data_IF_316014275035
#
_entry.id   IF_316014275035
#
_cell.length_a   1.000
_cell.length_b   1.000
_cell.length_c   1.000
_cell.angle_alpha   90.00
_cell.angle_beta   90.00
_cell.angle_gamma   90.00
#
_symmetry.space_group_name_H-M   'P 1'
#
loop_
_entity.id
_entity.type
_entity.pdbx_description
1 polymer ?
#
# COMPACT_ATOMS: atom_id res chain seq x y z
N UNK A 1 -5.27 -9.77 -26.04
CA UNK A 1 -4.11 -10.38 -25.54
C UNK A 1 -3.37 -9.64 -23.93
N UNK A 2 -3.22 -10.84 -23.10
CA UNK A 2 -3.49 -10.78 -21.66
C UNK A 2 -1.85 -10.14 -21.56
N UNK A 3 -1.89 -8.42 -21.12
CA UNK A 3 -0.05 -8.01 -20.22
C UNK A 3 -0.20 -8.90 -19.47
N UNK A 4 0.90 -9.47 -19.91
CA UNK A 4 1.39 -10.11 -18.53
C UNK A 4 2.11 -9.20 -17.54
N UNK A 5 1.30 -9.92 -16.16
CA UNK A 5 1.90 -9.03 -15.17
C UNK A 5 3.01 -9.26 -14.53
N UNK A 6 3.93 -8.24 -14.97
CA UNK A 6 5.46 -8.76 -14.48
C UNK A 6 5.42 -8.71 -12.97
N UNK A 7 4.33 -8.08 -12.14
CA UNK A 7 4.55 -8.01 -10.64
C UNK A 7 3.92 -9.02 -9.82
N UNK A 8 2.45 -9.65 -10.82
CA UNK A 8 2.11 -10.93 -10.25
C UNK A 8 3.64 -11.84 -10.52
N UNK A 9 3.77 -12.04 -11.58
CA UNK A 9 4.68 -13.47 -11.99
C UNK A 9 6.05 -12.89 -11.21
N UNK A 10 6.79 -12.05 -10.75
CA UNK A 10 7.74 -12.00 -9.84
C UNK A 10 7.02 -12.35 -8.78
N UNK A 11 5.99 -11.69 -8.18
CA UNK A 11 5.60 -12.38 -6.91
C UNK A 11 5.52 -14.17 -6.38
N UNK A 12 4.55 -14.44 -7.60
CA UNK A 12 4.45 -15.74 -7.64
C UNK A 12 5.73 -16.94 -7.92
N UNK A 13 6.43 -16.14 -8.46
CA UNK A 13 8.10 -16.96 -8.84
C UNK A 13 8.73 -17.03 -7.31
N UNK A 14 7.89 -16.79 -6.57
CA UNK A 14 8.74 -16.17 -4.79
C UNK A 14 9.79 -15.54 -4.73
N UNK A 15 9.91 -14.38 -5.60
CA UNK A 15 11.14 -13.21 -5.76
C UNK A 15 10.30 -12.49 -4.69
N UNK A 16 11.01 -11.31 -4.52
CA UNK A 16 11.09 -10.12 -3.54
C UNK A 16 10.29 -9.34 -4.30
N UNK A 17 9.49 -8.52 -4.06
CA UNK A 17 9.15 -7.47 -4.96
C UNK A 17 8.81 -5.61 -4.41
N UNK A 18 8.91 -5.01 -4.83
CA UNK A 18 8.97 -3.77 -4.03
C UNK A 18 7.74 -3.08 -4.87
N UNK A 19 6.41 -3.02 -4.48
CA UNK A 19 5.37 -1.75 -3.70
C UNK A 19 5.64 -0.17 -3.62
N UNK A 20 5.72 0.64 -4.47
CA UNK A 20 6.07 1.66 -3.58
C UNK A 20 4.43 2.75 -3.96
N UNK A 21 4.49 3.50 -2.73
CA UNK A 21 3.23 4.59 -2.83
C UNK A 21 3.45 6.06 -3.17
N UNK A 22 3.01 6.42 -3.94
CA UNK A 22 2.60 7.60 -4.45
C UNK A 22 1.98 8.29 -4.21
N UNK A 23 1.59 9.73 -3.63
CA UNK A 23 -0.23 10.40 -2.90
C UNK A 23 -0.36 11.15 -4.46
N UNK A 24 -1.74 10.31 -5.09
CA UNK A 24 -1.83 11.44 -6.10
C UNK A 24 -2.05 13.17 -6.15
N UNK A 25 -2.42 13.84 -6.97
CA UNK A 25 -1.89 15.17 -6.74
C UNK A 25 -3.28 15.77 -5.94
N UNK A 26 -3.32 17.16 -5.46
CA UNK A 26 -4.59 17.78 -5.03
C UNK A 26 -5.30 18.54 -6.23
N UNK A 27 -4.29 18.80 -7.36
CA UNK A 27 -4.87 19.55 -8.23
C UNK A 27 -4.86 18.69 -9.58
N UNK A 28 -4.98 19.08 -10.32
CA UNK A 28 -5.94 18.35 -12.05
C UNK A 28 -4.40 18.40 -12.58
N UNK A 29 -3.44 18.35 -12.09
CA UNK A 29 -1.37 18.72 -13.00
C UNK A 29 -0.71 17.18 -12.62
N UNK A 30 -0.54 16.25 -13.26
CA UNK A 30 -0.25 14.88 -13.43
C UNK A 30 1.50 15.08 -13.45
N UNK A 31 2.00 16.19 -14.30
CA UNK A 31 3.30 16.33 -14.64
C UNK A 31 4.23 15.88 -13.90
N UNK A 32 4.35 16.41 -12.60
CA UNK A 32 5.31 16.37 -11.48
C UNK A 32 5.18 14.99 -11.10
N UNK A 33 3.94 14.35 -10.45
CA UNK A 33 3.69 12.45 -10.43
C UNK A 33 3.99 11.97 -11.67
N UNK A 34 3.61 12.03 -12.77
CA UNK A 34 4.38 10.93 -13.60
C UNK A 34 5.75 10.96 -13.86
N UNK A 35 6.39 12.03 -13.54
CA UNK A 35 7.82 12.34 -13.50
C UNK A 35 8.83 11.14 -12.48
N UNK A 36 7.64 11.89 -10.94
CA UNK A 36 8.28 10.90 -9.90
C UNK A 36 8.32 9.44 -9.80
N UNK A 37 6.46 9.00 -10.73
CA UNK A 37 6.70 7.61 -10.97
C UNK A 37 7.82 6.73 -11.33
N UNK A 38 7.86 7.62 -12.99
CA UNK A 38 9.17 7.02 -13.83
C UNK A 38 10.54 6.88 -13.45
N UNK A 39 10.84 7.86 -12.31
CA UNK A 39 12.32 7.65 -11.62
C UNK A 39 12.23 6.55 -10.52
N UNK A 40 11.15 6.03 -10.20
CA UNK A 40 10.62 5.05 -9.29
C UNK A 40 10.94 4.26 -10.03
N UNK A 41 10.10 3.50 -11.22
CA UNK A 41 9.96 2.74 -12.36
C UNK A 41 11.78 2.24 -12.50
N UNK A 42 12.31 3.08 -12.81
CA UNK A 42 13.80 3.20 -12.87
C UNK A 42 14.62 2.88 -11.99
N UNK A 43 14.65 3.37 -10.77
CA UNK A 43 15.52 3.00 -9.57
C UNK A 43 14.75 1.09 -9.07
N UNK A 44 13.73 0.71 -9.90
CA UNK A 44 13.42 -0.90 -9.85
C UNK A 44 12.34 -0.53 -9.09
N UNK A 45 11.38 -0.06 -8.91
CA UNK A 45 10.25 -0.59 -8.01
C UNK A 45 8.90 -1.40 -9.20
N UNK A 46 8.58 -2.18 -8.77
CA UNK A 46 7.71 -3.45 -9.58
C UNK A 46 6.00 -2.86 -9.63
N UNK A 47 6.06 -2.19 -8.78
CA UNK A 47 4.25 -1.62 -8.66
C UNK A 47 4.30 -0.76 -7.78
N UNK A 48 3.07 0.56 -8.56
CA UNK A 48 2.84 1.67 -8.03
C UNK A 48 1.57 1.60 -7.30
N UNK A 49 1.73 1.97 -5.73
CA UNK A 49 -0.22 1.76 -5.19
C UNK A 49 0.03 3.23 -4.83
N UNK A 50 -1.20 3.68 -5.11
CA UNK A 50 -2.25 4.84 -5.14
C UNK A 50 -3.25 5.03 -3.89
N UNK A 51 -3.23 5.89 -3.03
CA UNK A 51 -3.85 5.93 -2.25
C UNK A 51 -4.89 6.80 -2.60
N UNK A 52 -6.60 6.16 -2.11
CA UNK A 52 -7.93 6.65 -2.11
C UNK A 52 -8.33 7.56 -1.24
N UNK A 53 -7.78 9.12 -1.66
CA UNK A 53 -8.47 9.89 -0.63
C UNK A 53 -8.35 9.76 1.03
N UNK A 54 -6.47 9.80 0.56
CA UNK A 54 -6.25 9.50 2.49
C UNK A 54 -6.35 10.03 3.31
N UNK A 55 -6.74 9.72 4.91
CA UNK A 55 -7.20 10.75 5.97
C UNK A 55 -8.98 11.57 5.37
N UNK A 56 -9.73 10.61 4.30
CA UNK A 56 -10.98 11.22 3.98
C UNK A 56 -10.37 13.23 2.95
N UNK A 57 -9.40 12.87 2.79
CA UNK A 57 -9.11 14.22 2.09
C UNK A 57 -8.87 14.05 0.73
N UNK A 58 -9.89 14.99 -0.14
CA UNK A 58 -10.12 15.00 -1.70
C UNK A 58 -8.78 15.32 -2.05
N UNK A 59 -8.28 14.09 -3.02
CA UNK A 59 -7.36 14.18 -4.46
C UNK A 59 -7.97 13.72 -5.58
N UNK A 60 -6.54 13.85 -6.43
CA UNK A 60 -7.18 13.23 -7.73
C UNK A 60 -7.34 11.53 -7.75
N UNK A 61 -8.79 11.19 -8.20
CA UNK A 61 -8.88 9.58 -8.19
C UNK A 61 -7.83 8.95 -8.51
N UNK A 62 -7.44 7.49 -7.50
CA UNK A 62 -6.47 6.97 -7.40
C UNK A 62 -6.97 5.70 -8.83
N UNK A 63 -7.67 5.55 -9.30
CA UNK A 63 -7.88 4.72 -9.99
C UNK A 63 -7.51 5.35 -11.75
N UNK A 64 -8.04 6.70 -11.83
CA UNK A 64 -7.66 7.47 -13.05
C UNK A 64 -6.19 7.60 -13.13
N UNK A 65 -5.65 7.57 -12.04
CA UNK A 65 -4.04 8.02 -11.89
C UNK A 65 -3.47 6.45 -11.93
N UNK A 66 -3.95 5.71 -11.47
CA UNK A 66 -3.70 4.41 -11.78
C UNK A 66 -3.33 3.44 -13.46
N UNK A 67 -4.60 4.23 -13.92
CA UNK A 67 -4.49 4.04 -15.27
C UNK A 67 -3.63 4.76 -16.23
N UNK A 68 -3.47 6.15 -15.84
CA UNK A 68 -2.47 6.84 -16.82
C UNK A 68 -1.25 6.49 -16.49
N UNK A 69 -0.74 6.18 -15.52
CA UNK A 69 0.50 5.79 -15.03
C UNK A 69 0.63 4.30 -16.11
N UNK A 70 -0.17 3.28 -15.79
CA UNK A 70 -0.19 2.17 -16.76
C UNK A 70 -0.16 2.44 -18.29
N UNK A 71 -0.55 3.28 -18.30
CA UNK A 71 -1.27 3.53 -19.69
C UNK A 71 0.51 4.14 -20.98
N UNK A 72 0.50 5.22 -19.55
CA UNK A 72 2.28 5.71 -19.97
C UNK A 72 3.20 5.25 -19.80
N UNK A 73 3.61 4.53 -18.56
CA UNK A 73 5.01 4.50 -18.04
C UNK A 73 4.79 2.77 -18.40
N UNK A 74 3.69 1.70 -18.63
CA UNK A 74 3.61 0.47 -18.53
C UNK A 74 4.22 0.05 -17.37
N UNK A 75 4.28 0.63 -16.41
CA UNK A 75 4.54 0.38 -14.55
C UNK A 75 2.99 -0.69 -14.18
N UNK A 76 3.27 -1.61 -13.68
CA UNK A 76 1.96 -2.30 -13.23
C UNK A 76 1.73 -1.14 -11.63
N UNK A 77 -0.06 -1.23 -11.74
CA UNK A 77 -0.36 -0.39 -10.50
C UNK A 77 -1.52 -1.21 -9.97
N UNK A 78 -1.26 -0.83 -8.53
CA UNK A 78 -2.92 -1.20 -7.11
C UNK A 78 -3.21 -0.25 -6.62
N UNK A 79 -4.13 0.71 -7.43
CA UNK A 79 -5.06 1.84 -6.98
C UNK A 79 -5.19 1.25 -5.63
N UNK A 80 -5.89 1.68 -4.57
CA UNK A 80 -6.72 1.39 -3.29
C UNK A 80 -7.87 1.87 -3.95
N UNK A 81 -9.06 1.40 -3.30
CA UNK A 81 -10.28 1.00 -3.55
C UNK A 81 -11.15 1.02 -2.07
N UNK A 82 -11.53 2.39 -1.59
CA UNK A 82 -12.35 2.39 -0.45
C UNK A 82 -13.57 2.32 -0.58
N UNK A 83 -14.10 1.31 0.46
CA UNK A 83 -15.76 1.43 0.70
C UNK A 83 -16.70 3.01 0.91
N UNK A 84 -15.87 3.51 1.32
CA UNK A 84 -16.60 4.88 2.18
C UNK A 84 -17.36 5.93 0.98
N UNK A 85 -17.17 6.08 -0.50
CA UNK A 85 -17.16 6.88 -0.98
C UNK A 85 -18.10 6.77 -2.16
N UNK A 86 -18.26 4.90 -2.70
CA UNK A 86 -18.67 4.54 -3.93
C UNK A 86 -19.86 3.58 -3.19
N UNK A 87 -20.97 3.48 -4.06
CA UNK A 87 -22.24 2.65 -4.15
C UNK A 87 -22.11 1.33 -5.26
N UNK A 88 -22.96 0.79 -5.60
CA UNK A 88 -22.78 -0.86 -5.94
C UNK A 88 -22.03 -0.23 -7.06
N UNK A 89 -23.17 0.65 -7.86
CA UNK A 89 -23.18 1.38 -9.53
C UNK A 89 -22.00 1.83 -9.80
N UNK A 90 -21.13 2.80 -8.62
CA UNK A 90 -20.04 3.54 -9.22
C UNK A 90 -18.54 2.31 -8.77
N UNK A 91 -19.23 1.60 -7.97
CA UNK A 91 -17.39 0.40 -7.74
C UNK A 91 -17.60 -0.17 -8.82
N UNK A 92 -18.91 -0.83 -9.44
CA UNK A 92 -18.73 -1.94 -10.50
C UNK A 92 -18.19 -1.31 -11.58
N UNK A 93 -18.67 0.03 -12.30
CA UNK A 93 -18.30 0.55 -13.16
C UNK A 93 -16.86 0.90 -13.42
N UNK A 94 -16.70 1.52 -11.97
CA UNK A 94 -15.08 1.69 -12.17
C UNK A 94 -14.20 0.68 -12.00
N UNK A 95 -14.91 -0.79 -11.36
CA UNK A 95 -13.69 -2.24 -11.93
C UNK A 95 -13.80 -2.60 -13.23
N UNK A 96 -14.65 -2.66 -14.17
CA UNK A 96 -14.89 -2.17 -15.60
C UNK A 96 -14.15 -1.61 -16.10
N UNK A 97 -13.74 0.12 -15.71
CA UNK A 97 -13.24 0.56 -16.43
C UNK A 97 -11.39 -0.10 -15.82
N UNK A 98 -10.90 0.23 -15.14
CA UNK A 98 -10.10 -0.67 -15.05
C UNK A 98 -9.09 -1.64 -15.48
N UNK A 99 -9.96 -3.03 -15.40
CA UNK A 99 -10.06 -3.90 -16.32
C UNK A 99 -9.98 -3.67 -17.54
N UNK A 100 -10.81 -2.82 -18.73
CA UNK A 100 -10.79 -2.01 -19.73
C UNK A 100 -9.24 -1.91 -20.17
N UNK A 101 -8.58 -0.70 -19.34
CA UNK A 101 -7.41 -0.02 -19.43
C UNK A 101 -6.27 -0.82 -19.10
N UNK A 102 -6.20 -2.26 -18.46
CA UNK A 102 -5.58 -3.35 -18.07
C UNK A 102 -4.63 -2.99 -16.78
N UNK A 103 -5.22 -2.64 -16.02
CA UNK A 103 -5.51 -2.86 -14.63
C UNK A 103 -5.67 -3.90 -13.97
N UNK A 104 -4.98 -4.29 -13.12
CA UNK A 104 -5.48 -5.65 -12.52
C UNK A 104 -5.05 -6.34 -11.33
N UNK A 105 -4.77 -4.92 -10.47
CA UNK A 105 -4.60 -5.00 -9.04
C UNK A 105 -5.09 -4.13 -8.47
N UNK A 106 -6.24 -4.81 -7.57
CA UNK A 106 -6.86 -3.51 -6.37
C UNK A 106 -6.30 -3.51 -4.82
N UNK A 107 -6.54 -2.51 -3.80
CA UNK A 107 -6.37 -2.73 -2.61
C UNK A 107 -7.84 -2.31 -1.85
N UNK A 108 -8.42 -3.07 -1.45
CA UNK A 108 -9.79 -3.27 -0.97
C UNK A 108 -9.41 -3.37 0.63
N UNK A 109 -9.96 -1.50 0.78
CA UNK A 109 -9.88 -1.12 2.51
C UNK A 109 -11.19 -0.61 2.91
N UNK A 110 -11.62 -0.32 4.04
CA UNK A 110 -12.55 0.12 4.15
C UNK A 110 -12.61 1.38 3.75
N UNK A 111 -11.59 2.38 4.11
CA UNK A 111 -11.38 4.04 4.15
C UNK A 111 -11.37 4.56 5.06
N UNK A 112 -10.82 5.53 5.47
CA UNK A 112 -10.73 6.67 7.28
C UNK A 112 -11.97 7.01 7.28
N UNK A 113 -12.36 7.46 8.42
CA UNK A 113 -13.62 7.94 8.95
C UNK A 113 -13.56 8.93 8.02
N UNK A 114 -14.82 9.95 7.71
CA UNK A 114 -14.74 11.50 7.30
C UNK A 114 -14.62 11.87 8.96
N UNK A 115 -13.94 13.23 8.73
CA UNK A 115 -13.40 14.10 10.01
C UNK A 115 -14.75 14.59 10.48
N UNK A 116 -15.08 14.90 11.57
CA UNK A 116 -16.02 15.58 12.21
C UNK A 116 -16.50 17.26 11.64
N UNK A 117 -15.73 17.72 11.29
CA UNK A 117 -16.24 19.01 11.03
C UNK A 117 -16.28 18.93 9.89
N UNK A 118 -16.52 17.83 8.63
CA UNK A 118 -16.59 18.03 7.30
C UNK A 118 -18.07 16.97 7.01
N UNK A 119 -18.58 16.24 7.82
CA UNK A 119 -19.65 15.59 7.75
C UNK A 119 -21.06 16.29 7.45
N UNK A 120 -21.15 17.66 7.27
CA UNK A 120 -22.23 18.29 6.58
C UNK A 120 -21.36 18.43 5.22
N UNK A 121 -20.54 18.64 4.57
CA UNK A 121 -20.77 18.75 3.15
C UNK A 121 -20.58 17.45 2.64
N UNK A 122 -19.79 16.29 3.53
CA UNK A 122 -18.76 15.03 2.73
C UNK A 122 -20.08 14.24 3.32
N UNK A 123 -21.18 13.14 2.90
CA UNK A 123 -21.63 11.59 2.92
C UNK A 123 -21.27 10.84 3.02
N UNK A 124 -20.45 9.48 3.24
CA UNK A 124 -19.87 8.62 3.65
C UNK A 124 -21.08 7.37 2.94
N UNK A 125 -20.75 6.61 2.35
CA UNK A 125 -21.94 5.45 1.45
C UNK A 125 -21.62 4.12 2.39
N UNK A 126 -20.09 3.96 2.66
CA UNK A 126 -20.05 2.47 3.12
C UNK A 126 -21.02 1.19 2.66
N UNK A 127 -21.56 0.91 1.41
CA UNK A 127 -22.34 -0.11 1.38
C UNK A 127 -21.53 -1.52 1.56
N UNK A 128 -20.44 -1.87 1.30
CA UNK A 128 -19.41 -2.52 1.43
C UNK A 128 -18.68 -2.36 2.63
N UNK A 129 -18.05 -3.28 3.04
CA UNK A 129 -16.42 -3.28 4.32
C UNK A 129 -15.69 -3.48 3.09
N UNK A 130 -14.51 -3.77 3.81
CA UNK A 130 -13.14 -4.43 2.70
C UNK A 130 -13.28 -5.67 2.63
N UNK A 131 -13.98 -6.90 2.69
CA UNK A 131 -14.12 -7.91 3.13
C UNK A 131 -15.63 -8.80 2.15
N UNK A 132 -16.22 -7.49 1.72
CA UNK A 132 -17.60 -7.80 1.04
C UNK A 132 -16.67 -7.09 -0.74
N UNK A 133 -16.50 -6.14 -0.66
CA UNK A 133 -15.75 -5.22 -1.66
C UNK A 133 -15.22 -6.23 -1.77
N UNK A 134 -14.30 -7.18 -1.16
CA UNK A 134 -13.05 -8.06 -2.56
C UNK A 134 -13.70 -8.92 -2.89
N UNK A 135 -14.97 -9.57 -1.75
CA UNK A 135 -15.67 -11.02 -2.50
C UNK A 135 -16.22 -10.54 -4.06
N UNK A 136 -16.59 -9.32 -3.85
CA UNK A 136 -17.67 -8.51 -5.19
C UNK A 136 -16.70 -8.10 -6.08
N UNK A 137 -15.23 -8.09 -6.24
CA UNK A 137 -14.52 -8.19 -6.79
C UNK A 137 -14.18 -9.36 -7.54
N UNK A 138 -14.05 -10.37 -6.74
CA UNK A 138 -13.88 -11.52 -7.23
C UNK A 138 -15.09 -12.64 -8.18
N UNK A 139 -16.26 -11.85 -7.89
CA UNK A 139 -16.94 -12.24 -8.21
C UNK A 139 -17.57 -11.96 -9.68
N UNK A 140 -17.04 -10.75 -9.91
CA UNK A 140 -17.19 -10.33 -11.38
C UNK A 140 -16.74 -10.72 -12.46
N UNK A 141 -15.87 -12.29 -12.20
CA UNK A 141 -14.75 -12.53 -12.97
C UNK A 141 -15.32 -13.82 -13.15
N UNK A 142 -15.10 -14.72 -14.79
CA UNK A 142 -15.14 -15.90 -14.61
C UNK A 142 -16.59 -15.85 -16.00
N UNK A 143 -16.23 -17.58 -16.70
CA UNK A 143 -17.58 -17.77 -18.06
C UNK A 143 -18.86 -16.77 -17.56
N UNK A 144 -19.14 -16.13 -19.06
CA UNK A 144 -20.55 -15.30 -18.41
C UNK A 144 -20.24 -14.66 -17.82
N UNK A 145 -19.16 -13.97 -17.26
CA UNK A 145 -19.21 -12.75 -16.25
C UNK A 145 -18.92 -11.63 -16.70
N UNK A 146 -18.94 -10.80 -16.35
CA UNK A 146 -18.13 -9.56 -16.96
C UNK A 146 -16.59 -9.05 -16.96
N UNK A 147 -16.30 -10.14 -16.72
CA UNK A 147 -14.46 -10.10 -16.87
C UNK A 147 -14.15 -11.61 -16.61
N UNK A 148 -13.29 -11.59 -17.98
CA UNK A 148 -13.01 -12.72 -18.08
C UNK A 148 -12.02 -13.60 -17.17
N UNK A 149 -11.20 -13.05 -16.58
CA UNK A 149 -10.30 -12.95 -15.39
C UNK A 149 -10.27 -12.84 -14.09
N UNK A 150 -10.27 -12.92 -13.30
CA UNK A 150 -10.12 -11.90 -11.86
C UNK A 150 -9.36 -10.91 -11.84
N UNK A 151 -9.59 -10.11 -11.13
CA UNK A 151 -8.44 -8.93 -10.38
C UNK A 151 -7.94 -9.54 -9.29
N UNK A 152 -7.02 -9.45 -9.11
CA UNK A 152 -5.78 -9.57 -8.01
C UNK A 152 -6.30 -8.85 -6.48
N UNK A 153 -6.94 -9.28 -5.15
CA UNK A 153 -7.26 -7.86 -4.73
C UNK A 153 -6.48 -8.36 -3.59
N UNK A 154 -5.82 -6.82 -2.77
CA UNK A 154 -5.03 -6.86 -2.05
C UNK A 154 -5.49 -6.20 -0.66
N UNK A 155 -5.71 -6.92 0.50
CA UNK A 155 -5.98 -5.77 1.76
C UNK A 155 -4.85 -5.42 2.43
N UNK A 156 -5.45 -4.22 3.46
CA UNK A 156 -4.59 -3.71 4.50
C UNK A 156 -4.72 -4.52 5.40
N UNK A 157 -3.29 -5.10 6.17
CA UNK A 157 -3.16 -5.40 7.36
C UNK A 157 -2.36 -4.54 8.72
N UNK A 158 -3.01 -4.43 9.89
CA UNK A 158 -2.39 -3.53 10.71
C UNK A 158 -1.63 -4.06 11.55
N UNK A 159 -0.40 -4.16 11.81
CA UNK A 159 0.16 -4.87 12.69
C UNK A 159 0.37 -4.46 14.50
N UNK A 160 -0.05 -3.14 13.92
CA UNK A 160 0.21 -2.56 15.87
C UNK A 160 -1.61 -2.18 16.41
N UNK A 161 -2.42 -3.38 15.73
CA UNK A 161 -3.77 -2.95 16.48
C UNK A 161 -3.96 -3.91 18.09
N UNK A 162 -4.40 -2.95 18.39
CA UNK A 162 -4.61 -3.14 19.83
C UNK A 162 -5.13 -4.63 20.43
N UNK A 163 -5.59 -5.26 19.78
CA UNK A 163 -5.98 -6.74 19.71
C UNK A 163 -5.71 -7.66 18.24
N UNK A 164 -4.32 -7.91 18.58
CA UNK A 164 -4.07 -8.44 17.21
C UNK A 164 -4.71 -10.34 17.11
N UNK A 165 -4.20 -10.53 17.57
CA UNK A 165 -5.24 -12.02 17.78
C UNK A 165 -6.84 -11.39 17.06
N UNK A 166 -7.71 -10.88 16.95
CA UNK A 166 -8.96 -10.08 16.21
C UNK A 166 -8.49 -10.16 14.83
N UNK A 167 -7.18 -8.86 14.63
CA UNK A 167 -6.58 -8.78 13.42
C UNK A 167 -6.39 -9.65 12.81
N UNK A 168 -5.36 -10.65 12.98
CA UNK A 168 -5.08 -11.98 12.64
C UNK A 168 -6.14 -12.99 12.06
N UNK A 169 -7.18 -13.25 12.54
CA UNK A 169 -8.70 -13.73 12.53
C UNK A 169 -9.34 -13.18 11.31
N UNK A 170 -9.09 -11.90 11.71
CA UNK A 170 -9.95 -10.63 10.32
C UNK A 170 -8.78 -10.75 9.09
N UNK A 171 -7.58 -11.21 8.70
CA UNK A 171 -6.66 -11.65 8.18
C UNK A 171 -7.34 -12.58 7.37
N UNK A 172 -7.36 -13.83 7.96
CA UNK A 172 -7.82 -14.99 7.59
C UNK A 172 -9.12 -15.09 6.83
N UNK A 173 -10.22 -14.14 7.59
CA UNK A 173 -11.87 -13.78 6.71
C UNK A 173 -11.41 -13.11 5.57
N UNK A 174 -10.34 -12.33 5.33
CA UNK A 174 -9.86 -11.72 3.97
C UNK A 174 -9.99 -12.36 3.35
N UNK A 175 -8.55 -13.47 3.43
CA UNK A 175 -8.44 -14.62 2.68
C UNK A 175 -9.58 -15.26 2.12
N UNK A 176 -10.48 -15.98 2.89
CA UNK A 176 -11.72 -16.49 2.69
C UNK A 176 -12.56 -16.14 1.45
N UNK A 177 -12.45 -14.14 1.43
CA UNK A 177 -13.10 -13.50 0.60
C UNK A 177 -12.80 -13.25 -0.25
N UNK A 178 -11.43 -13.32 -0.75
CA UNK A 178 -11.00 -13.60 -2.22
C UNK A 178 -9.72 -12.99 -2.67
N UNK A 179 -9.43 -12.28 -0.92
CA UNK A 179 -7.91 -11.54 -0.99
C UNK A 179 -6.78 -12.43 -1.18
N UNK A 180 -5.91 -12.08 -2.40
CA UNK A 180 -4.32 -12.98 -2.27
C UNK A 180 -3.21 -12.24 -1.58
N UNK A 181 -3.43 -11.16 -0.34
CA UNK A 181 -2.46 -10.81 0.14
C UNK A 181 -2.32 -9.52 0.68
N UNK A 182 -1.51 -9.00 1.74
CA UNK A 182 -1.95 -7.95 2.51
C UNK A 182 -0.46 -6.93 2.33
N UNK A 183 -0.79 -5.61 2.22
CA UNK A 183 0.19 -4.60 2.41
C UNK A 183 0.22 -3.87 3.55
N UNK A 184 0.98 -4.28 4.77
CA UNK A 184 1.04 -4.07 5.92
C UNK A 184 1.03 -2.29 6.92
N UNK A 185 0.63 -2.42 7.50
CA UNK A 185 1.08 -0.62 7.96
C UNK A 185 2.81 -0.78 8.14
N UNK A 186 2.92 0.42 8.52
CA UNK A 186 4.50 0.63 8.73
C UNK A 186 4.87 0.10 9.68
N UNK A 187 6.33 -0.61 9.79
CA UNK A 187 6.62 -1.92 10.48
C UNK A 187 8.08 -0.60 11.02
N UNK A 188 7.74 -0.24 12.30
CA UNK A 188 8.22 0.91 13.21
C UNK A 188 7.91 0.74 14.98
N UNK A 189 8.23 -0.90 14.93
CA UNK A 189 8.49 -1.15 16.25
C UNK A 189 8.70 -2.51 16.61
N UNK A 190 9.45 -3.20 17.40
CA UNK A 190 9.87 -4.62 17.47
C UNK A 190 8.47 -5.44 17.20
N UNK A 191 7.47 -5.16 18.18
CA UNK A 191 6.36 -5.53 18.30
C UNK A 191 5.84 -5.60 17.03
N UNK A 192 5.94 -4.92 15.91
CA UNK A 192 5.17 -4.95 14.61
C UNK A 192 5.85 -6.18 13.91
N UNK A 193 7.51 -6.18 14.05
CA UNK A 193 8.06 -7.23 13.64
C UNK A 193 7.89 -8.53 14.21
N UNK A 194 7.34 -9.02 15.25
CA UNK A 194 6.94 -9.97 16.02
C UNK A 194 5.71 -10.09 15.61
N UNK A 195 4.43 -9.10 15.20
CA UNK A 195 3.28 -9.44 14.97
C UNK A 195 3.36 -9.80 12.50
N UNK A 196 4.47 -9.39 12.50
CA UNK A 196 4.54 -9.28 11.39
C UNK A 196 4.99 -11.50 11.00
N UNK A 197 5.71 -11.47 12.10
CA UNK A 197 6.25 -13.14 11.79
C UNK A 197 4.96 -13.95 12.50
N UNK A 198 4.40 -13.88 13.15
CA UNK A 198 2.77 -14.22 14.41
C UNK A 198 2.02 -14.52 12.33
N UNK A 199 1.88 -13.36 11.73
CA UNK A 199 1.36 -13.43 10.50
C UNK A 199 1.55 -13.99 9.59
N UNK A 200 3.10 -14.24 9.13
CA UNK A 200 3.53 -15.38 8.35
C UNK A 200 3.21 -17.06 8.89
N UNK A 201 3.18 -16.86 10.27
CA UNK A 201 2.98 -18.07 10.97
C UNK A 201 1.59 -18.61 10.35
N UNK A 202 0.94 -18.22 10.96
CA UNK A 202 -0.56 -18.05 10.83
C UNK A 202 -1.27 -18.68 9.45
N UNK A 203 -1.06 -17.39 8.76
CA UNK A 203 -1.53 -17.43 7.03
C UNK A 203 -0.54 -18.00 6.44
N UNK A 204 0.94 -18.49 6.55
CA UNK A 204 1.33 -19.71 5.44
C UNK A 204 1.74 -19.01 4.50
N UNK A 205 1.64 -19.88 3.49
CA UNK A 205 2.06 -18.81 2.17
C UNK A 205 0.93 -18.79 1.00
N UNK A 206 -0.66 -19.02 1.99
CA UNK A 206 -1.71 -18.51 1.67
C UNK A 206 -2.08 -16.89 1.33
N UNK A 207 -1.17 -16.59 1.84
CA UNK A 207 -1.36 -14.86 1.48
C UNK A 207 0.20 -14.29 1.45
N UNK A 208 0.54 -13.78 0.42
CA UNK A 208 1.35 -12.38 -0.36
C UNK A 208 1.44 -11.37 0.62
N UNK A 209 2.19 -11.09 1.35
CA UNK A 209 2.68 -10.23 2.41
C UNK A 209 3.68 -9.25 2.05
N UNK A 210 3.44 -7.91 1.57
CA UNK A 210 4.30 -6.91 1.52
C UNK A 210 4.59 -6.10 2.95
N UNK A 211 5.68 -6.23 3.52
CA UNK A 211 6.26 -5.22 4.73
C UNK A 211 6.13 -3.81 4.43
N UNK A 212 5.30 -3.22 5.28
CA UNK A 212 4.92 -1.75 5.12
C UNK A 212 6.55 -0.99 5.97
N UNK A 213 7.23 -0.11 4.99
CA UNK A 213 8.38 0.27 5.27
C UNK A 213 7.81 2.02 5.05
N UNK A 214 8.20 2.98 5.68
CA UNK A 214 8.14 4.39 5.98
C UNK A 214 9.47 4.89 6.79
N UNK A 215 10.17 5.75 5.78
CA UNK A 215 11.09 6.53 6.44
C UNK A 215 10.59 7.43 6.93
N UNK A 216 10.75 7.61 8.35
CA UNK A 216 10.55 8.58 9.16
C UNK A 216 12.09 9.92 8.88
N UNK A 217 11.09 11.05 8.58
CA UNK A 217 12.13 11.98 8.28
C UNK A 217 12.24 13.59 9.20
N UNK A 218 11.68 13.19 10.43
CA UNK A 218 12.19 13.96 11.71
C UNK A 218 11.19 13.72 12.68
N UNK A 219 11.44 14.57 14.07
CA UNK A 219 10.94 14.14 15.26
C UNK A 219 9.23 14.69 15.23
N UNK A 220 9.01 15.96 14.24
CA UNK A 220 7.62 16.12 14.10
C UNK A 220 7.00 15.55 13.27
N UNK A 221 7.80 14.57 12.28
CA UNK A 221 6.91 13.38 11.55
C UNK A 221 6.29 12.13 12.17
N UNK A 222 8.02 11.93 12.96
CA UNK A 222 7.60 11.06 13.87
C UNK A 222 6.03 10.89 14.46
N UNK A 223 6.07 11.90 15.85
CA UNK A 223 5.14 12.26 16.54
C UNK A 223 3.88 12.79 15.68
N UNK A 224 3.67 13.33 14.57
CA UNK A 224 2.48 13.01 13.28
C UNK A 224 1.61 11.84 13.07
N UNK A 225 2.75 11.01 12.76
CA UNK A 225 2.64 9.72 12.24
C UNK A 225 1.80 8.85 14.01
N UNK A 226 2.64 8.62 15.04
CA UNK A 226 1.88 8.44 16.20
C UNK A 226 0.76 8.77 16.84
N UNK A 227 0.07 10.28 16.13
CA UNK A 227 -0.79 10.75 17.04
C UNK A 227 -1.98 10.94 15.90
N UNK A 228 -1.70 11.21 14.70
CA UNK A 228 -2.23 11.23 13.92
C UNK A 228 -2.79 10.61 13.24
N UNK A 229 -2.25 9.27 12.27
CA UNK A 229 -2.03 8.49 11.78
C UNK A 229 -2.66 6.95 12.48
N UNK A 230 -3.82 6.44 12.04
CA UNK A 230 -4.45 5.79 12.83
C UNK A 230 -3.71 4.28 12.18
N UNK A 231 -3.75 3.21 13.11
CA UNK A 231 -2.25 2.09 13.38
C UNK A 231 -1.28 2.04 12.80
N UNK A 232 -0.48 3.38 12.65
CA UNK A 232 0.94 3.50 12.96
C UNK A 232 0.97 3.61 14.55
N UNK A 233 2.22 2.96 14.68
CA UNK A 233 3.09 3.20 16.07
C UNK A 233 4.22 3.40 15.97
N UNK A 234 4.82 4.48 16.42
CA UNK A 234 6.39 4.59 16.12
C UNK A 234 6.62 4.54 17.44
N UNK A 235 7.68 3.72 18.00
CA UNK A 235 8.41 3.48 18.78
C UNK A 235 9.26 4.72 19.75
N UNK A 236 9.20 4.74 20.76
CA UNK A 236 9.69 5.92 21.43
C UNK A 236 11.24 6.41 21.45
N UNK A 237 12.17 5.04 21.14
CA UNK A 237 13.57 5.49 20.69
C UNK A 237 13.48 6.41 19.93
N UNK A 238 12.27 5.50 18.66
CA UNK A 238 12.66 5.90 17.59
C UNK A 238 12.33 7.58 17.30
N UNK A 239 11.66 8.12 17.71
CA UNK A 239 10.76 8.75 17.90
C UNK A 239 11.95 10.62 18.85
N UNK A 240 12.79 9.51 20.03
CA UNK A 240 14.04 10.50 20.61
C UNK A 240 15.31 10.59 19.68
N UNK A 241 15.62 9.88 19.03
CA UNK A 241 16.69 9.49 18.20
C UNK A 241 16.59 11.03 16.81
N UNK A 242 15.45 11.42 16.36
CA UNK A 242 15.33 12.61 15.73
C UNK A 242 15.59 14.10 16.19
N UNK A 243 15.73 13.90 17.63
CA UNK A 243 15.85 15.12 18.32
C UNK A 243 16.73 16.24 18.22
N UNK A 244 16.50 17.28 17.59
CA UNK A 244 17.59 17.74 17.13
C UNK A 244 18.22 17.56 16.29
N UNK A 245 17.68 16.80 15.31
CA UNK A 245 18.25 16.52 13.89
C UNK A 245 17.94 17.41 12.43
N UNK A 246 19.10 18.07 11.69
CA UNK A 246 18.65 18.99 10.74
C UNK A 246 17.72 18.23 9.96
N UNK A 247 17.38 18.47 8.65
CA UNK A 247 16.75 17.58 7.51
C UNK A 247 17.52 16.73 6.59
N UNK A 248 18.45 17.09 6.65
CA UNK A 248 19.57 16.15 5.97
C UNK A 248 20.04 14.93 7.09
N UNK A 249 20.06 15.38 7.95
CA UNK A 249 20.66 14.56 9.21
C UNK A 249 19.32 13.20 9.53
N UNK A 250 18.03 13.92 9.78
CA UNK A 250 16.65 13.26 9.89
C UNK A 250 16.78 12.49 8.60
N UNK A 251 16.83 12.41 7.35
CA UNK A 251 16.48 11.82 6.15
C UNK A 251 17.87 10.93 6.21
N UNK A 252 18.93 11.30 6.56
CA UNK A 252 19.91 10.19 6.54
C UNK A 252 19.33 9.21 7.72
N UNK A 253 19.19 9.15 9.17
CA UNK A 253 18.66 8.81 9.89
C UNK A 253 17.36 7.74 9.45
N UNK A 254 16.13 8.10 8.61
CA UNK A 254 15.27 7.55 8.34
C UNK A 254 15.55 6.46 7.50
N UNK A 255 16.61 6.48 6.54
CA UNK A 255 17.49 5.93 5.72
C UNK A 255 17.74 4.29 6.44
N UNK A 256 18.19 4.90 7.64
CA UNK A 256 18.91 4.07 8.17
C UNK A 256 18.25 2.61 9.20
N UNK A 257 17.07 3.60 9.88
CA UNK A 257 15.72 2.84 10.18
C UNK A 257 14.89 1.87 9.63
N UNK A 258 14.98 2.74 8.21
CA UNK A 258 13.95 2.16 7.09
C UNK A 258 14.69 0.63 6.76
N UNK A 259 16.32 0.68 7.09
CA UNK A 259 16.83 -0.72 5.99
C UNK A 259 17.03 -1.43 7.31
N UNK A 260 17.06 -1.00 8.94
CA UNK A 260 16.97 -1.98 9.71
C UNK A 260 15.65 -2.62 9.87
N UNK A 261 14.66 -1.75 9.75
CA UNK A 261 13.17 -2.42 10.02
C UNK A 261 12.68 -3.63 8.89
N UNK A 262 13.37 -3.09 7.25
CA UNK A 262 13.43 -3.68 6.64
C UNK A 262 14.15 -5.51 6.24
N UNK A 263 15.23 -5.33 7.06
CA UNK A 263 15.89 -6.52 7.05
C UNK A 263 15.60 -7.50 8.43
N UNK A 264 14.91 -7.26 9.22
CA UNK A 264 13.96 -7.77 10.48
C UNK A 264 13.03 -8.32 9.41
N UNK A 265 12.27 -7.41 8.59
CA UNK A 265 11.25 -7.42 8.29
C UNK A 265 10.92 -8.79 7.20
N UNK A 266 12.24 -9.56 6.37
CA UNK A 266 12.44 -9.66 5.07
C UNK A 266 12.34 -11.31 5.10
N UNK A 267 12.35 -12.18 6.81
CA UNK A 267 12.50 -13.42 6.86
C UNK A 267 10.77 -13.54 6.66
N UNK A 268 9.66 -12.71 7.07
CA UNK A 268 8.45 -13.17 6.86
C UNK A 268 7.38 -12.31 5.67
N UNK A 269 8.42 -11.54 4.88
CA UNK A 269 7.58 -10.75 4.16
C UNK A 269 7.76 -11.66 2.41
N UNK A 270 6.99 -11.29 1.52
CA UNK A 270 7.43 -11.47 0.19
C UNK A 270 7.70 -10.68 -0.50
N UNK A 271 7.94 -9.19 -0.04
CA UNK A 271 8.60 -7.94 -0.45
C UNK A 271 8.11 -6.89 0.48
N UNK A 272 8.17 -5.17 -0.15
CA UNK A 272 8.11 -4.49 0.44
C UNK A 272 7.20 -3.60 -0.08
N UNK A 273 6.76 -2.91 0.62
CA UNK A 273 5.55 -1.88 0.25
C UNK A 273 5.89 -0.54 1.18
N UNK A 274 7.09 0.33 0.18
CA UNK A 274 7.22 1.42 0.58
C UNK A 274 6.49 2.93 0.91
N UNK A 275 5.97 3.08 1.35
CA UNK A 275 5.25 4.29 1.76
C UNK A 275 6.03 5.85 1.37
N UNK A 276 6.07 6.62 0.75
CA UNK A 276 6.90 8.03 0.46
C UNK A 276 6.25 8.79 1.04
N UNK A 277 7.17 9.57 2.49
CA UNK A 277 6.60 10.56 2.76
C UNK A 277 7.00 12.29 2.11
N UNK A 278 5.51 12.71 1.91
CA UNK A 278 5.73 13.95 1.56
C UNK A 278 6.02 13.81 0.11
N UNK A 279 5.78 12.81 -0.47
CA UNK A 279 6.03 12.45 -1.84
C UNK A 279 7.87 13.01 -2.34
N UNK A 280 8.56 12.42 -1.37
CA UNK A 280 10.17 12.60 -1.19
C UNK A 280 10.52 11.74 -2.54
N UNK A 281 10.43 12.01 -3.72
CA UNK A 281 10.82 10.57 -4.34
C UNK A 281 12.69 10.53 -4.73
N UNK A 282 13.24 11.63 -4.62
CA UNK A 282 14.78 10.96 -4.40
C UNK A 282 15.02 10.59 -2.95
N UNK A 283 14.67 10.68 -2.11
CA UNK A 283 14.87 9.81 -0.68
C UNK A 283 14.49 8.33 -1.20
N UNK A 284 13.17 8.12 -1.57
CA UNK A 284 12.97 6.54 -2.33
C UNK A 284 13.62 5.87 -3.34
N UNK A 285 14.10 6.71 -4.01
CA UNK A 285 15.07 6.18 -4.81
C UNK A 285 16.39 5.28 -3.82
N UNK A 286 16.62 6.64 -2.97
CA UNK A 286 18.10 5.81 -2.44
C UNK A 286 17.76 4.64 -1.20
N UNK A 287 16.68 4.75 -1.13
CA UNK A 287 16.02 3.12 -0.25
C UNK A 287 15.91 2.64 -1.22
N UNK A 288 15.39 2.78 -2.02
CA UNK A 288 14.97 1.39 -3.34
C UNK A 288 16.88 0.84 -3.31
N UNK A 289 17.72 2.04 -3.90
CA UNK A 289 18.87 1.45 -4.38
C UNK A 289 19.91 0.28 -3.10
N UNK A 290 19.47 0.99 -1.99
CA UNK A 290 20.12 0.36 -0.92
C UNK A 290 19.61 -0.69 -0.03
N UNK A 291 17.95 -1.06 -0.64
CA UNK A 291 17.45 -2.43 -0.20
C UNK A 291 17.92 -3.58 -1.20
N UNK A 292 17.87 -3.12 -2.63
CA UNK A 292 18.56 -3.98 -4.10
C UNK A 292 19.97 -4.29 -3.60
N UNK A 293 20.85 -3.44 -2.90
CA UNK A 293 22.44 -3.47 -2.82
C UNK A 293 22.62 -4.21 -1.52
N UNK A 294 21.88 -4.15 -0.32
CA UNK A 294 22.35 -4.95 0.94
C UNK A 294 21.04 -5.91 1.06
N UNK A 295 19.92 -5.79 0.49
CA UNK A 295 18.84 -7.44 1.57
C UNK A 295 18.25 -7.85 -0.18
N UNK A 296 18.04 -7.71 -0.98
CA UNK A 296 17.94 -7.90 -1.72
C UNK A 296 18.78 -9.23 -3.32
N UNK A 297 19.96 -8.62 -3.25
CA UNK A 297 21.39 -8.83 -4.24
C UNK A 297 21.52 -10.86 -4.48
N UNK A 298 20.69 -11.73 -3.89
CA UNK A 298 20.59 -12.90 -4.14
C UNK A 298 19.65 -13.90 -4.69
N UNK A 299 18.66 -12.98 -5.08
CA UNK A 299 17.18 -13.60 -5.47
C UNK A 299 16.98 -13.29 -7.00
#
# INVERSE_FOLDING_TARGET
MEKDDAFLRKLNAGKKVIAIELDSPKDADLTNYLAGAKRLQAAGADLLTIADCPIARARMDSSLVACRVHRELGLCTLPHMTCRDRNLNATKALLLGLYAEGVREVLAITGDPIPTAERDEVKNVYQFNSRKLAQYIVSLAGEGREMPSPMTVFGALSLNARNFEVELRRAGEKLENGMSGFLTQPVLSEQAVENLRRTRETLGERAKILAGIMPVVSQRNAIFMENEVNGIHVAEDIMEAFAGLDREQGEALGLEISLKMAREALPYADGFYLMTPFNRVALMERLIARLKTELLQEQ
#
